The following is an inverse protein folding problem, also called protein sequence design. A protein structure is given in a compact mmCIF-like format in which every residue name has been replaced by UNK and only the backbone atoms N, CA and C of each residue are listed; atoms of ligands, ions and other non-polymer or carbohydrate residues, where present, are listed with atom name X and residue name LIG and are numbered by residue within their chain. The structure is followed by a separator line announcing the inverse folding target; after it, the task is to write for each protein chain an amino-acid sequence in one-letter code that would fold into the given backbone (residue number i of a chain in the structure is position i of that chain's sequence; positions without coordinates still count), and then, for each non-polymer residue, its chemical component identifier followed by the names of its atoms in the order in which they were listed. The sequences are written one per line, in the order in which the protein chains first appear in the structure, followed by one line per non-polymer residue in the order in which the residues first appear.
data_IF_394845221499
#
_entry.id   IF_394845221499
#
_cell.length_a   1.000
_cell.length_b   1.000
_cell.length_c   1.000
_cell.angle_alpha   90.00
_cell.angle_beta   90.00
_cell.angle_gamma   90.00
#
_symmetry.space_group_name_H-M   'P 1'
#
loop_
_entity.id
_entity.type
_entity.pdbx_description
1 polymer ?
#
# COMPACT_ATOMS: atom_id res chain seq x y z
N UNK A 1 8.10 -20.83 -79.07
CA UNK A 1 7.23 -20.59 -78.06
C UNK A 1 8.02 -21.15 -77.19
N UNK A 2 8.15 -19.77 -76.12
CA UNK A 2 8.75 -19.17 -75.08
C UNK A 2 7.62 -19.86 -73.88
N UNK A 3 7.39 -20.84 -72.77
CA UNK A 3 6.84 -20.90 -71.64
C UNK A 3 7.65 -20.18 -70.34
N UNK A 4 6.98 -18.88 -70.09
CA UNK A 4 7.34 -18.01 -69.02
C UNK A 4 6.48 -18.49 -67.85
N UNK A 5 7.23 -18.98 -66.60
CA UNK A 5 6.55 -19.82 -65.84
C UNK A 5 6.52 -18.67 -64.31
N UNK A 6 5.65 -18.10 -64.23
CA UNK A 6 5.21 -17.64 -62.96
C UNK A 6 5.43 -18.32 -61.52
N UNK A 7 6.75 -17.60 -60.80
CA UNK A 7 6.32 -18.45 -59.64
C UNK A 7 6.20 -17.44 -58.65
N UNK A 8 4.81 -18.04 -58.00
CA UNK A 8 3.92 -17.10 -56.55
C UNK A 8 4.51 -17.32 -55.66
N UNK A 9 5.23 -16.28 -55.22
CA UNK A 9 5.56 -16.33 -53.65
C UNK A 9 3.96 -15.80 -52.89
N UNK A 10 3.85 -17.34 -51.76
CA UNK A 10 2.96 -16.98 -50.64
C UNK A 10 3.71 -16.61 -49.74
N UNK A 11 3.69 -15.09 -49.22
CA UNK A 11 4.02 -15.23 -47.81
C UNK A 11 3.75 -15.42 -46.72
N UNK A 12 3.63 -16.18 -46.18
CA UNK A 12 2.59 -16.57 -44.88
C UNK A 12 3.29 -15.74 -43.76
N UNK A 13 2.56 -15.16 -43.37
CA UNK A 13 2.77 -14.03 -42.06
C UNK A 13 2.32 -15.26 -40.88
N UNK A 14 4.02 -15.38 -40.31
CA UNK A 14 3.64 -15.48 -38.63
C UNK A 14 3.42 -15.04 -37.64
N UNK A 15 2.18 -14.88 -37.81
CA UNK A 15 2.11 -14.01 -35.76
C UNK A 15 2.33 -15.07 -34.90
N UNK A 16 3.19 -14.58 -34.46
CA UNK A 16 3.63 -15.21 -33.36
C UNK A 16 2.70 -14.47 -32.00
N UNK A 17 1.78 -15.02 -31.80
CA UNK A 17 0.97 -15.34 -30.32
C UNK A 17 2.20 -15.33 -29.21
N UNK A 18 2.89 -14.32 -28.61
CA UNK A 18 3.32 -14.52 -27.45
C UNK A 18 2.12 -14.38 -26.31
N UNK A 19 1.98 -15.54 -25.76
CA UNK A 19 1.21 -15.70 -24.67
C UNK A 19 2.46 -16.09 -23.75
N UNK A 20 2.54 -14.36 -23.01
CA UNK A 20 2.98 -14.36 -21.76
C UNK A 20 1.97 -15.21 -20.53
N UNK A 21 2.82 -15.94 -20.23
CA UNK A 21 2.41 -16.92 -18.82
C UNK A 21 3.30 -16.12 -17.86
N UNK A 22 2.89 -14.76 -17.78
CA UNK A 22 3.82 -13.87 -16.91
C UNK A 22 2.14 -14.36 -15.36
N UNK A 23 2.76 -14.64 -14.87
CA UNK A 23 2.15 -14.61 -13.32
C UNK A 23 2.34 -12.92 -12.70
N UNK A 24 1.13 -12.22 -12.57
CA UNK A 24 1.22 -11.07 -12.67
C UNK A 24 0.99 -10.89 -10.59
N UNK A 25 2.68 -10.32 -10.70
CA UNK A 25 2.69 -10.39 -9.42
C UNK A 25 2.07 -8.59 -9.07
N UNK A 26 1.93 -9.23 -7.76
CA UNK A 26 1.20 -7.62 -7.33
C UNK A 26 2.70 -6.61 -7.00
N UNK A 27 2.74 -5.58 -7.69
CA UNK A 27 3.98 -4.63 -7.67
C UNK A 27 3.57 -3.76 -5.93
N UNK A 28 4.49 -3.19 -5.33
CA UNK A 28 4.49 -2.33 -4.44
C UNK A 28 4.14 -1.19 -5.05
N UNK A 29 3.11 0.00 -4.77
CA UNK A 29 2.48 1.13 -5.07
C UNK A 29 3.41 2.29 -4.19
N UNK A 30 3.51 1.86 -2.87
CA UNK A 30 4.34 2.16 -1.41
C UNK A 30 5.42 1.52 -0.70
N UNK A 31 5.91 2.34 -0.07
CA UNK A 31 6.52 1.31 1.00
C UNK A 31 7.22 3.15 1.43
N UNK A 32 7.17 3.04 3.06
CA UNK A 32 7.24 3.84 3.63
C UNK A 32 7.89 3.12 5.35
N UNK A 33 8.88 4.15 6.29
CA UNK A 33 8.79 3.25 7.75
C UNK A 33 8.78 4.62 8.44
N UNK A 34 8.13 4.18 9.53
CA UNK A 34 7.68 5.35 10.33
C UNK A 34 8.33 5.65 11.61
N UNK A 35 8.99 6.34 12.49
CA UNK A 35 9.78 6.11 13.55
C UNK A 35 9.09 7.23 14.27
N UNK A 36 8.87 6.18 15.52
CA UNK A 36 7.83 7.24 16.53
C UNK A 36 8.36 7.75 18.13
N UNK A 37 9.76 8.65 17.61
CA UNK A 37 10.75 8.99 18.89
C UNK A 37 10.96 7.45 20.06
N UNK A 38 11.65 6.48 18.85
CA UNK A 38 12.43 5.37 19.27
C UNK A 38 11.40 4.46 19.88
N UNK A 39 10.56 5.04 20.37
CA UNK A 39 9.25 3.72 20.96
C UNK A 39 8.92 2.71 19.92
N UNK A 40 8.11 3.40 18.79
CA UNK A 40 7.47 2.08 18.16
C UNK A 40 8.10 2.53 16.18
N UNK A 41 8.05 1.68 15.82
CA UNK A 41 8.65 1.82 13.96
C UNK A 41 7.29 0.96 13.50
N UNK A 42 6.62 1.48 12.38
CA UNK A 42 5.65 1.37 12.00
C UNK A 42 5.95 1.42 10.07
N UNK A 43 6.77 -0.26 9.35
CA UNK A 43 6.73 0.08 7.86
C UNK A 43 5.43 -0.66 7.14
N UNK A 44 5.25 0.34 6.18
CA UNK A 44 4.01 0.17 5.87
C UNK A 44 4.40 -0.40 4.35
N UNK A 45 3.94 -0.92 3.50
CA UNK A 45 3.55 -1.67 2.37
C UNK A 45 2.15 -1.37 2.06
N UNK A 46 2.26 -0.89 0.76
CA UNK A 46 0.62 -0.84 -0.38
C UNK A 46 1.20 -1.71 -2.03
N UNK A 47 0.06 -2.43 -1.70
CA UNK A 47 0.71 -3.74 -2.69
C UNK A 47 -0.33 -3.36 -3.96
N UNK A 48 -0.22 -3.18 -5.23
CA UNK A 48 -1.44 -3.09 -6.07
C UNK A 48 -1.82 -4.54 -6.55
N UNK A 49 -2.76 -4.93 -7.02
CA UNK A 49 -2.81 -6.19 -7.72
C UNK A 49 -3.02 -7.07 -6.82
N UNK A 50 -3.76 -7.18 -5.60
CA UNK A 50 -3.90 -7.96 -4.69
C UNK A 50 -4.64 -9.56 -4.81
N UNK A 51 -3.77 -10.47 -5.26
CA UNK A 51 -4.09 -12.18 -5.35
C UNK A 51 -4.85 -12.09 -6.98
N UNK A 52 -3.99 -10.87 -7.86
CA UNK A 52 -4.15 -10.91 -9.01
C UNK A 52 -5.80 -9.63 -9.27
N UNK A 53 -6.27 -9.09 -8.65
CA UNK A 53 -7.52 -8.50 -8.05
C UNK A 53 -6.60 -6.62 -8.45
N UNK A 54 -6.74 -6.58 -9.89
CA UNK A 54 -6.25 -4.99 -9.86
C UNK A 54 -7.19 -3.76 -9.50
N UNK A 55 -8.55 -3.64 -8.93
CA UNK A 55 -9.17 -3.27 -8.51
C UNK A 55 -9.25 -2.85 -6.82
N UNK A 56 -8.12 -3.47 -6.47
CA UNK A 56 -7.73 -3.19 -4.86
C UNK A 56 -6.39 -2.69 -4.71
N UNK A 57 -6.22 -2.19 -3.30
CA UNK A 57 -4.72 -2.19 -3.02
C UNK A 57 -5.19 -3.30 -1.73
N UNK A 58 -4.00 -4.22 -1.41
CA UNK A 58 -3.18 -4.59 -0.13
C UNK A 58 -2.44 -3.58 0.76
N UNK A 59 -2.83 -3.52 1.85
CA UNK A 59 -1.87 -3.00 3.10
C UNK A 59 -1.70 -3.54 3.84
N UNK A 60 -0.18 -3.38 4.13
CA UNK A 60 0.83 -4.58 5.30
C UNK A 60 1.03 -3.43 6.09
N UNK A 61 1.41 -3.45 7.19
CA UNK A 61 1.85 -2.61 8.61
C UNK A 61 2.37 -3.84 9.04
N UNK A 62 4.07 -3.53 8.87
CA UNK A 62 4.81 -4.65 10.00
C UNK A 62 5.19 -2.99 11.29
N UNK A 63 4.38 -3.63 12.57
CA UNK A 63 4.93 -2.87 13.44
C UNK A 63 5.90 -3.49 14.27
N UNK A 64 6.83 -2.42 14.89
CA UNK A 64 7.73 -3.10 15.81
C UNK A 64 7.77 -2.15 16.65
N UNK A 65 7.43 -3.05 18.25
CA UNK A 65 7.55 -2.41 19.49
C UNK A 65 8.80 -2.46 20.37
N UNK A 66 9.97 -1.21 20.34
CA UNK A 66 11.03 -1.17 20.94
C UNK A 66 10.94 -1.23 22.43
N UNK A 67 10.17 -0.47 22.96
CA UNK A 67 10.28 0.14 24.24
C UNK A 67 8.68 0.36 24.78
N UNK A 68 8.33 0.96 23.96
CA UNK A 68 6.44 1.48 24.29
C UNK A 68 5.56 0.47 25.12
N UNK A 69 5.82 0.50 26.77
CA UNK A 69 4.89 0.11 27.50
C UNK A 69 4.68 1.18 28.50
N UNK A 70 4.03 1.74 28.95
CA UNK A 70 3.28 2.99 29.57
C UNK A 70 3.51 2.65 31.03
N UNK A 71 3.14 1.75 31.24
CA UNK A 71 2.45 0.31 32.52
C UNK A 71 3.41 -0.45 32.61
N UNK A 72 4.33 -0.99 32.77
CA UNK A 72 4.45 -2.39 32.96
C UNK A 72 4.52 -3.02 33.52
N UNK A 73 3.55 -4.29 33.58
CA UNK A 73 2.86 -5.43 34.15
C UNK A 73 1.59 -5.24 34.67
N UNK A 74 0.93 -3.47 34.25
CA UNK A 74 -0.41 -3.29 34.32
C UNK A 74 -0.94 -3.06 32.99
N UNK A 75 -0.38 -2.13 31.80
CA UNK A 75 -0.62 -2.09 30.66
C UNK A 75 -0.16 -3.40 29.82
N UNK A 76 -0.87 -3.50 28.46
CA UNK A 76 -0.39 -4.46 27.76
C UNK A 76 0.28 -4.33 26.06
N UNK A 77 1.42 -3.02 26.58
CA UNK A 77 1.97 -2.57 25.08
C UNK A 77 1.63 -2.02 24.14
N UNK A 78 1.91 -1.86 22.84
CA UNK A 78 1.22 -1.53 22.00
C UNK A 78 0.05 -2.35 21.57
N UNK A 79 -0.77 -2.19 22.06
CA UNK A 79 -1.98 -2.71 22.05
C UNK A 79 -3.91 -1.89 21.16
N UNK A 80 -3.63 -1.21 20.40
CA UNK A 80 -4.53 -0.10 19.87
C UNK A 80 -3.30 0.45 18.38
N UNK A 81 -4.50 0.25 17.72
CA UNK A 81 -3.75 0.84 16.54
C UNK A 81 -4.71 1.49 15.65
N UNK A 82 -4.67 2.78 15.04
CA UNK A 82 -5.87 3.27 14.92
C UNK A 82 -5.34 4.32 13.35
N UNK A 83 -5.45 3.78 12.14
CA UNK A 83 -5.30 4.57 11.11
C UNK A 83 -6.34 5.44 10.60
N UNK A 84 -5.82 6.75 10.23
CA UNK A 84 -6.92 8.09 10.42
C UNK A 84 -7.57 8.18 8.73
N UNK A 85 -7.83 7.24 8.43
CA UNK A 85 -8.23 6.99 6.93
C UNK A 85 -9.68 7.47 7.18
N UNK A 86 -10.06 8.54 6.54
CA UNK A 86 -11.67 8.80 6.75
C UNK A 86 -12.72 7.90 6.37
N UNK A 87 -13.69 7.79 7.52
CA UNK A 87 -14.76 6.38 7.94
C UNK A 87 -15.74 6.73 6.09
N UNK A 88 -14.72 5.40 5.98
CA UNK A 88 -15.46 4.01 5.40
C UNK A 88 -16.83 4.02 3.86
N UNK A 89 -17.31 4.96 3.86
CA UNK A 89 -18.12 4.96 2.87
C UNK A 89 -17.49 4.42 1.22
N UNK A 90 -17.51 3.71 0.38
CA UNK A 90 -16.83 3.23 -0.62
C UNK A 90 -15.65 2.90 -0.59
N UNK A 91 -15.06 2.77 0.18
CA UNK A 91 -13.66 2.78 0.36
C UNK A 91 -13.34 0.75 0.49
N UNK A 92 -14.45 0.06 0.32
CA UNK A 92 -14.18 -1.44 0.19
C UNK A 92 -13.68 -2.39 1.04
N UNK A 93 -13.50 -1.84 2.37
CA UNK A 93 -12.04 -2.87 3.23
C UNK A 93 -12.63 -3.74 3.26
N UNK A 94 -11.90 -4.50 3.24
CA UNK A 94 -12.35 -6.29 3.62
C UNK A 94 -10.69 -6.92 4.16
N UNK A 95 -10.43 -8.00 4.39
CA UNK A 95 -9.47 -9.11 4.36
C UNK A 95 -8.43 -8.54 5.80
N UNK A 96 -9.33 -7.22 6.57
CA UNK A 96 -8.39 -7.38 8.26
C UNK A 96 -7.80 -8.42 8.69
N UNK A 97 -6.52 -8.50 8.93
CA UNK A 97 -5.90 -9.14 9.63
C UNK A 97 -4.88 -8.79 10.70
N UNK A 98 -4.80 -9.37 12.04
CA UNK A 98 -4.10 -8.98 13.04
C UNK A 98 -3.29 -9.60 13.75
N UNK A 99 -1.87 -9.29 14.26
CA UNK A 99 -0.99 -10.53 14.89
C UNK A 99 -1.26 -11.99 15.54
N UNK A 100 -2.91 -11.71 16.19
CA UNK A 100 -3.41 -13.04 16.37
C UNK A 100 -5.13 -13.10 16.91
N UNK A 101 -5.23 -13.46 17.08
CA UNK A 101 -6.88 -13.42 16.73
C UNK A 101 -7.66 -13.08 18.04
N UNK A 102 -6.75 -12.52 19.14
CA UNK A 102 -7.25 -11.73 20.35
C UNK A 102 -7.83 -10.71 19.84
N UNK A 103 -7.01 -9.71 18.52
CA UNK A 103 -7.00 -8.13 18.61
C UNK A 103 -8.40 -8.25 17.91
N UNK A 104 -9.65 -7.29 18.30
CA UNK A 104 -10.37 -6.88 18.08
C UNK A 104 -10.41 -5.84 16.85
N UNK A 105 -10.96 -5.55 15.52
CA UNK A 105 -11.17 -4.71 14.91
C UNK A 105 -13.01 -3.87 14.76
N UNK A 106 -12.45 -2.50 15.11
CA UNK A 106 -13.33 -1.63 14.81
C UNK A 106 -14.49 -1.64 16.25
N UNK A 107 -13.41 -1.91 16.92
CA UNK A 107 -13.94 -1.75 18.19
C UNK A 107 -14.47 -0.23 18.75
N UNK A 108 -14.51 0.49 19.02
CA UNK A 108 -14.69 1.93 20.05
C UNK A 108 -14.41 3.45 19.30
N UNK A 109 -13.96 3.56 18.10
CA UNK A 109 -13.87 5.28 17.84
C UNK A 109 -13.87 5.66 16.60
N UNK A 110 -14.96 4.59 15.82
CA UNK A 110 -15.80 4.85 14.36
C UNK A 110 -15.26 5.20 13.44
N UNK A 111 -13.16 5.26 13.68
CA UNK A 111 -12.40 5.21 12.52
C UNK A 111 -12.71 4.06 11.56
N UNK A 112 -12.38 3.82 10.17
CA UNK A 112 -12.91 2.57 9.30
C UNK A 112 -11.24 1.77 9.47
N UNK A 113 -10.80 1.96 10.07
CA UNK A 113 -9.26 0.85 9.96
C UNK A 113 -8.95 0.76 11.47
N UNK A 114 -9.65 0.78 12.63
CA UNK A 114 -9.07 0.52 13.87
C UNK A 114 -8.74 -0.91 14.42
N UNK A 115 -7.52 -1.11 14.97
CA UNK A 115 -7.71 -2.44 15.62
C UNK A 115 -6.95 -2.34 17.02
N UNK A 116 -7.96 -3.31 18.08
CA UNK A 116 -7.56 -3.29 19.37
C UNK A 116 -7.54 -4.47 20.31
N UNK A 117 -6.55 -4.61 21.32
CA UNK A 117 -6.29 -5.72 22.42
C UNK A 117 -6.33 -5.47 23.82
N UNK A 118 -7.94 -5.43 24.06
CA UNK A 118 -7.74 -5.37 25.66
C UNK A 118 -6.83 -6.28 26.95
N UNK A 119 -6.75 -5.96 27.87
CA UNK A 119 -5.61 -6.40 28.18
C UNK A 119 -6.60 -8.24 28.89
N UNK A 120 -7.83 -7.89 28.85
CA UNK A 120 -8.61 -9.75 29.21
C UNK A 120 -8.38 -10.38 27.89
N UNK A 121 -8.30 -10.33 26.38
CA UNK A 121 -8.20 -10.84 25.53
C UNK A 121 -6.82 -11.11 25.17
N UNK A 122 -5.76 -10.31 25.60
CA UNK A 122 -4.19 -10.74 25.89
C UNK A 122 -3.28 -9.56 25.89
N UNK A 123 -2.22 -9.83 25.46
CA UNK A 123 -1.18 -8.75 25.64
C UNK A 123 -1.08 -8.22 24.05
N UNK A 124 -1.02 -7.07 23.75
CA UNK A 124 -0.13 -6.17 22.23
C UNK A 124 1.07 -6.64 21.87
N UNK A 125 1.50 -5.72 21.17
CA UNK A 125 3.35 -6.07 20.87
C UNK A 125 3.52 -5.59 21.99
N UNK A 126 4.34 -6.28 22.84
CA UNK A 126 5.46 -6.05 24.02
C UNK A 126 6.86 -5.25 23.26
N UNK A 127 7.47 -4.94 24.28
CA UNK A 127 8.58 -4.18 24.28
C UNK A 127 9.87 -5.14 23.51
N UNK A 128 10.43 -5.45 22.28
CA UNK A 128 10.76 -6.21 21.70
C UNK A 128 10.57 -7.17 21.05
N UNK A 129 8.74 -7.03 20.90
CA UNK A 129 8.26 -7.67 19.74
C UNK A 129 7.80 -6.82 18.07
N UNK A 130 7.63 -7.83 17.47
CA UNK A 130 6.88 -7.10 15.76
C UNK A 130 5.67 -7.83 15.98
N UNK A 131 4.68 -7.13 15.18
CA UNK A 131 3.24 -7.69 14.79
C UNK A 131 2.78 -7.25 13.34
N UNK A 132 2.47 -7.89 12.80
CA UNK A 132 1.59 -7.60 10.93
C UNK A 132 0.60 -7.34 11.53
N UNK A 133 -0.25 -6.07 10.91
CA UNK A 133 -1.73 -5.87 10.16
C UNK A 133 -1.78 -5.79 9.11
N UNK A 134 -2.76 -6.36 8.47
CA UNK A 134 -3.04 -5.96 6.87
C UNK A 134 -4.69 -6.04 6.60
N UNK A 135 -5.34 -5.32 5.74
CA UNK A 135 -6.24 -5.26 4.97
C UNK A 135 -6.37 -5.12 3.57
N UNK A 136 -7.50 -5.07 3.01
CA UNK A 136 -7.63 -4.83 1.52
C UNK A 136 -8.56 -3.24 1.68
N UNK A 137 -8.48 -2.39 0.01
CA UNK A 137 -9.38 -1.49 0.01
C UNK A 137 -9.48 -1.30 -1.40
N UNK A 138 -10.37 -0.62 -1.75
CA UNK A 138 -10.59 -0.18 -3.24
C UNK A 138 -9.33 1.16 -3.47
N UNK A 139 -8.99 1.75 -4.18
CA UNK A 139 -8.02 2.45 -5.03
C UNK A 139 -8.93 3.25 -4.04
N UNK A 140 -7.85 4.30 -3.16
CA UNK A 140 -8.51 5.79 -2.45
C UNK A 140 -6.89 6.51 -2.61
N UNK A 141 -7.70 7.85 -2.79
CA UNK A 141 -6.74 8.68 -2.70
C UNK A 141 -6.35 9.14 -1.41
N UNK A 142 -4.53 8.55 -1.02
CA UNK A 142 -3.70 8.55 0.53
C UNK A 142 -3.85 10.06 0.40
N UNK A 143 -4.22 10.07 1.56
CA UNK A 143 -4.02 11.80 2.05
C UNK A 143 -2.91 11.66 3.24
N UNK A 144 -2.90 13.14 3.66
CA UNK A 144 -2.17 12.97 5.16
C UNK A 144 -3.03 13.07 6.15
N UNK A 145 -3.17 11.57 6.73
CA UNK A 145 -3.29 11.63 7.67
C UNK A 145 -2.97 12.19 8.96
N UNK A 146 -3.43 13.24 10.00
CA UNK A 146 -3.20 13.51 10.56
C UNK A 146 -3.58 13.05 12.07
N UNK A 147 -4.71 11.86 11.88
CA UNK A 147 -5.65 12.40 13.08
C UNK A 147 -5.15 10.30 13.65
N UNK A 148 -4.64 9.81 12.76
CA UNK A 148 -4.24 8.41 13.00
C UNK A 148 -3.76 8.42 13.98
N UNK A 149 -3.36 7.17 15.36
CA UNK A 149 -2.98 7.27 17.01
C UNK A 149 -2.79 5.93 17.10
N UNK A 150 -2.24 5.85 18.28
CA UNK A 150 -2.07 4.36 18.73
C UNK A 150 -2.53 4.58 20.44
N UNK A 151 -2.25 3.29 20.64
CA UNK A 151 -2.52 3.18 22.52
C UNK A 151 -1.90 2.10 23.08
N UNK A 152 -1.90 1.91 24.43
CA UNK A 152 -2.03 0.74 25.00
C UNK A 152 -3.47 0.57 26.00
N UNK A 153 -3.87 -0.67 26.31
CA UNK A 153 -4.93 -0.94 27.26
C UNK A 153 -4.26 -1.28 29.00
N UNK A 154 -5.32 -0.34 29.68
CA UNK A 154 -4.74 -1.07 31.40
C UNK A 154 -6.18 -1.13 31.62
N UNK A 155 -6.56 -2.18 32.61
CA UNK A 155 -7.74 -2.53 33.12
C UNK A 155 -9.17 -2.51 32.11
N UNK A 156 -8.69 -2.76 30.58
CA UNK A 156 -10.02 -3.29 29.41
C UNK A 156 -10.46 -1.93 29.65
N UNK A 157 -9.26 -0.66 29.56
CA UNK A 157 -9.81 0.84 29.17
C UNK A 157 -8.61 1.12 28.29
N UNK A 158 -8.57 1.84 27.40
CA UNK A 158 -7.82 2.62 26.00
C UNK A 158 -6.94 3.87 27.50
N UNK A 159 -5.69 3.32 26.80
CA UNK A 159 -4.86 4.08 27.87
C UNK A 159 -3.60 5.11 26.91
N UNK A 160 -2.89 5.76 27.71
CA UNK A 160 -1.79 6.54 27.18
C UNK A 160 -1.67 7.12 25.19
N UNK A 161 -2.55 7.37 24.99
CA UNK A 161 -3.24 7.37 23.80
C UNK A 161 -2.31 8.59 23.31
N UNK A 162 -1.50 8.13 21.87
CA UNK A 162 -0.33 8.75 21.35
C UNK A 162 -0.83 9.27 19.59
N UNK A 163 -0.90 10.44 19.44
CA UNK A 163 -1.44 11.00 18.12
C UNK A 163 -0.22 10.75 17.61
N UNK A 164 -0.19 10.31 15.80
CA UNK A 164 0.95 10.38 15.11
C UNK A 164 1.35 11.83 14.83
N UNK A 165 1.05 12.53 14.90
CA UNK A 165 1.15 14.23 14.64
C UNK A 165 2.19 14.89 16.04
N UNK A 166 2.15 13.43 16.99
CA UNK A 166 3.43 14.32 18.24
C UNK A 166 4.48 14.46 18.00
N UNK A 167 4.99 13.55 16.79
CA UNK A 167 6.30 12.87 16.42
C UNK A 167 6.55 13.70 15.63
N UNK A 168 7.89 14.78 15.61
CA UNK A 168 7.95 15.41 14.44
C UNK A 168 8.69 14.44 13.46
N UNK A 169 8.57 15.26 12.18
CA UNK A 169 8.43 14.82 11.12
C UNK A 169 7.56 13.08 10.92
N UNK A 170 6.61 13.11 11.72
CA UNK A 170 6.20 12.02 11.72
C UNK A 170 4.47 12.13 10.76
N UNK A 171 4.31 11.94 9.50
CA UNK A 171 3.02 11.54 9.08
C UNK A 171 2.33 10.71 9.50
N UNK A 172 1.05 10.27 9.59
CA UNK A 172 0.26 8.81 10.06
C UNK A 172 1.17 7.79 8.90
N UNK A 173 1.35 6.54 9.08
CA UNK A 173 1.51 5.77 8.20
C UNK A 173 0.67 5.04 6.91
N UNK A 174 -0.42 5.70 6.93
CA UNK A 174 -1.11 6.04 5.36
C UNK A 174 -0.79 6.98 4.57
N UNK A 175 0.79 7.10 4.07
CA UNK A 175 1.70 8.33 2.96
C UNK A 175 1.74 7.45 1.77
N UNK A 176 1.35 7.87 0.52
CA UNK A 176 2.36 8.38 -0.43
C UNK A 176 1.60 9.81 -1.04
N UNK A 177 2.53 10.77 -1.97
CA UNK A 177 2.18 11.51 -2.78
C UNK A 177 2.54 10.57 -3.79
N UNK A 178 1.58 9.40 -4.57
CA UNK A 178 1.73 8.90 -6.02
C UNK A 178 1.39 9.87 -6.40
N UNK A 179 1.93 10.16 -7.41
CA UNK A 179 1.64 10.74 -9.16
C UNK A 179 0.69 9.89 -9.53
N UNK A 180 -0.54 10.46 -9.78
CA UNK A 180 -1.69 9.66 -10.66
C UNK A 180 -0.92 9.05 -11.53
N UNK A 181 -1.47 7.64 -12.25
CA UNK A 181 -0.81 7.00 -13.38
C UNK A 181 -0.89 7.64 -14.52
N UNK A 182 -1.84 8.60 -14.62
CA UNK A 182 -2.15 9.19 -15.48
C UNK A 182 -0.64 10.77 -16.32
N UNK A 183 -0.10 11.08 -14.77
CA UNK A 183 1.31 11.60 -15.43
C UNK A 183 2.60 11.20 -15.97
N UNK A 184 2.35 9.23 -15.50
CA UNK A 184 3.62 8.87 -16.08
C UNK A 184 3.03 8.27 -17.43
N UNK A 185 1.32 8.02 -17.73
CA UNK A 185 1.03 7.98 -18.96
C UNK A 185 1.14 9.01 -19.99
N UNK A 186 0.98 10.58 -19.18
CA UNK A 186 1.37 11.61 -20.29
C UNK A 186 2.79 12.27 -20.78
N UNK A 187 3.63 11.80 -19.57
CA UNK A 187 4.97 11.92 -19.48
C UNK A 187 5.68 10.75 -21.12
N UNK A 188 5.11 9.34 -21.00
CA UNK A 188 5.12 8.56 -21.91
C UNK A 188 4.74 8.86 -23.35
N UNK A 189 3.34 9.66 -23.34
CA UNK A 189 2.77 10.37 -24.35
C UNK A 189 3.61 11.40 -25.12
N UNK A 190 4.03 12.16 -23.77
CA UNK A 190 4.82 13.40 -24.11
C UNK A 190 6.50 12.98 -24.51
N UNK A 191 6.95 12.07 -24.62
CA UNK A 191 8.20 11.13 -24.73
C UNK A 191 8.23 10.53 -26.03
N UNK A 192 7.12 10.13 -26.76
CA UNK A 192 6.89 9.55 -27.92
C UNK A 192 6.44 10.86 -28.99
N UNK A 193 5.53 12.31 -29.00
CA UNK A 193 5.36 12.67 -29.30
C UNK A 193 6.84 13.19 -29.69
N UNK A 194 7.90 13.87 -28.84
CA UNK A 194 8.69 14.11 -29.04
C UNK A 194 9.99 13.49 -29.96
N UNK A 195 9.81 12.12 -29.60
CA UNK A 195 10.34 11.24 -30.22
C UNK A 195 9.91 11.41 -32.38
N UNK A 196 9.19 11.39 -31.96
CA UNK A 196 8.28 11.80 -33.15
C UNK A 196 8.87 12.90 -34.14
N UNK A 197 8.42 13.98 -33.82
CA UNK A 197 8.66 15.41 -34.04
C UNK A 197 10.88 15.14 -34.54
N UNK A 198 11.24 14.82 -33.29
CA UNK A 198 12.85 14.35 -33.68
C UNK A 198 13.10 13.56 -35.34
N UNK A 199 12.13 12.32 -34.97
CA UNK A 199 12.35 11.69 -36.78
C UNK A 199 12.13 12.20 -37.87
N UNK A 200 11.11 13.48 -37.60
CA UNK A 200 9.96 13.74 -39.07
C UNK A 200 11.39 14.85 -39.54
N UNK A 201 12.02 15.56 -38.34
CA UNK A 201 13.23 16.84 -39.28
C UNK A 201 14.11 16.01 -40.02
N UNK A 202 14.72 14.89 -39.35
CA UNK A 202 16.07 14.11 -39.66
C UNK A 202 15.43 14.15 -41.18
N UNK A 203 14.07 13.05 -41.61
CA UNK A 203 13.88 12.85 -42.98
C UNK A 203 13.77 14.02 -43.99
N UNK A 204 13.02 15.14 -43.51
CA UNK A 204 13.31 16.75 -44.25
C UNK A 204 14.77 17.13 -44.66
N UNK A 205 15.84 16.68 -43.95
CA UNK A 205 16.83 17.20 -43.78
C UNK A 205 17.69 16.36 -44.63
N UNK A 206 17.24 15.04 -45.43
CA UNK A 206 18.27 14.33 -46.08
C UNK A 206 17.64 14.52 -47.22
N UNK A 207 16.68 15.16 -47.86
CA UNK A 207 16.09 15.25 -48.88
C UNK A 207 16.43 16.83 -49.11
#
# INVERSE_FOLDING_TARGET
MYKSSIAKQIGGAVVATFIASGTVSAATVLSNSHNYGGLITINVTVEDNYLGDFSKYFWKYDVTNHTYDPNPGTSNGFSGFELGIQSGEGLGLADMKAPNAGWDFNCCSGDAVEYDIRNSAGLGIMPGESGSFSFTSLPVSITNSTNGWWHSWENDSQTAIRNFSEFTGATGPEIPVIPEPETYTMLMVGLGLVGFIVRRKQVTSRA
#
